data_IF_097827523863
#
_entry.id   IF_097827523863
#
_cell.length_a   1.000
_cell.length_b   1.000
_cell.length_c   1.000
_cell.angle_alpha   90.00
_cell.angle_beta   90.00
_cell.angle_gamma   90.00
#
_symmetry.space_group_name_H-M   'P 1'
#
loop_
_entity.id
_entity.type
_entity.pdbx_description
1 polymer ?
#
# COMPACT_ATOMS: atom_id res chain seq x y z
N UNK A 1 -32.82 11.72 2.26
CA UNK A 1 -32.34 10.45 1.11
C UNK A 1 -30.74 10.53 1.34
N UNK A 2 -30.20 9.86 2.42
CA UNK A 2 -28.44 9.68 2.77
C UNK A 2 -28.26 8.86 1.76
N UNK A 3 -27.14 9.25 0.80
CA UNK A 3 -26.19 8.46 -0.41
C UNK A 3 -25.36 7.11 1.11
N UNK A 4 -25.71 5.81 0.33
CA UNK A 4 -24.94 4.46 1.20
C UNK A 4 -23.61 5.18 0.40
N UNK A 5 -22.82 5.31 1.09
CA UNK A 5 -21.23 5.46 0.59
C UNK A 5 -20.58 3.85 0.33
N UNK A 6 -21.06 2.91 -0.48
CA UNK A 6 -20.61 1.35 0.04
C UNK A 6 -19.36 1.26 -0.10
N UNK A 7 -18.69 1.13 0.57
CA UNK A 7 -17.09 0.96 0.80
C UNK A 7 -16.91 0.06 -0.25
N UNK A 8 -15.87 0.76 -1.24
CA UNK A 8 -15.55 0.05 -2.56
C UNK A 8 -14.66 -1.41 -1.68
N UNK A 9 -15.23 -2.50 -1.67
CA UNK A 9 -14.44 -3.79 -1.38
C UNK A 9 -13.44 -4.43 -2.42
N UNK A 10 -12.31 -3.65 -2.32
CA UNK A 10 -11.21 -4.20 -3.20
C UNK A 10 -10.86 -5.67 -2.49
N UNK A 11 -11.28 -6.73 -3.18
CA UNK A 11 -10.41 -8.03 -2.37
C UNK A 11 -9.08 -7.88 -3.80
N UNK A 12 -7.62 -7.98 -2.98
CA UNK A 12 -6.96 -7.83 -3.61
C UNK A 12 -6.18 -9.51 -2.85
N UNK A 13 -6.46 -10.42 -3.86
CA UNK A 13 -6.51 -11.86 -3.37
C UNK A 13 -5.37 -12.61 -4.86
N UNK A 14 -4.67 -12.45 -4.96
CA UNK A 14 -3.65 -13.28 -6.35
C UNK A 14 -3.81 -14.69 -6.80
N UNK A 15 -5.03 -15.38 -6.59
CA UNK A 15 -5.31 -16.20 -6.53
C UNK A 15 -6.35 -16.72 -7.77
N UNK A 16 -5.40 -16.29 -9.22
CA UNK A 16 -5.91 -16.73 -10.61
C UNK A 16 -7.26 -17.60 -11.12
N UNK A 17 -7.20 -18.48 -10.40
CA UNK A 17 -8.30 -19.62 -10.44
C UNK A 17 -9.19 -19.72 -9.86
N UNK A 18 -9.44 -19.25 -8.41
CA UNK A 18 -10.55 -19.41 -7.54
C UNK A 18 -11.07 -18.11 -7.02
N UNK A 19 -10.85 -16.84 -8.01
CA UNK A 19 -10.78 -15.31 -7.56
C UNK A 19 -12.77 -15.37 -7.59
N UNK A 20 -13.46 -15.98 -8.61
CA UNK A 20 -14.64 -15.98 -8.67
C UNK A 20 -15.53 -16.17 -7.34
N UNK A 21 -15.20 -17.40 -6.88
CA UNK A 21 -16.08 -17.86 -6.09
C UNK A 21 -15.55 -17.21 -4.63
N UNK A 22 -14.11 -16.73 -4.35
CA UNK A 22 -13.41 -15.67 -3.01
C UNK A 22 -14.31 -14.65 -3.18
N UNK A 23 -14.90 -14.06 -4.37
CA UNK A 23 -15.24 -12.52 -4.78
C UNK A 23 -16.28 -12.45 -4.31
N UNK A 24 -17.21 -13.93 -4.51
CA UNK A 24 -19.17 -14.25 -4.39
C UNK A 24 -19.22 -14.32 -2.85
N UNK A 25 -17.95 -14.60 -2.03
CA UNK A 25 -17.86 -15.39 -0.85
C UNK A 25 -17.53 -13.93 -0.08
N UNK A 26 -16.48 -13.29 -0.18
CA UNK A 26 -15.77 -11.83 0.67
C UNK A 26 -17.16 -11.02 0.36
N UNK A 27 -18.31 -10.55 -0.65
CA UNK A 27 -19.52 -10.33 -0.70
C UNK A 27 -20.70 -10.57 -0.23
N UNK A 28 -20.56 -11.85 0.47
CA UNK A 28 -22.05 -12.55 1.05
C UNK A 28 -22.39 -12.13 1.89
N UNK A 29 -21.58 -12.03 2.75
CA UNK A 29 -21.86 -10.93 4.04
C UNK A 29 -21.71 -12.55 4.95
N UNK A 30 -21.12 -13.41 5.16
CA UNK A 30 -20.77 -14.45 5.37
C UNK A 30 -19.06 -14.70 6.64
N UNK A 31 -17.99 -14.38 5.92
CA UNK A 31 -16.51 -13.35 6.56
C UNK A 31 -16.95 -12.26 7.29
N UNK A 32 -16.29 -12.74 8.51
CA UNK A 32 -16.05 -11.56 8.93
C UNK A 32 -15.37 -10.09 8.44
N UNK A 33 -15.69 -8.72 8.59
CA UNK A 33 -15.27 -8.04 7.81
C UNK A 33 -14.30 -7.23 9.54
N UNK A 34 -13.20 -7.06 9.13
CA UNK A 34 -12.37 -6.06 10.22
C UNK A 34 -12.11 -4.83 9.66
N UNK A 35 -11.37 -3.74 10.48
CA UNK A 35 -10.84 -2.50 9.55
C UNK A 35 -9.43 -3.10 9.30
N UNK A 36 -8.92 -2.34 8.87
CA UNK A 36 -7.44 -2.87 8.41
C UNK A 36 -6.40 -1.99 9.16
N UNK A 37 -6.13 -2.62 10.24
CA UNK A 37 -4.78 -2.31 11.05
C UNK A 37 -3.52 -3.61 10.65
N UNK A 38 -2.39 -3.08 10.29
CA UNK A 38 -0.89 -3.24 9.98
C UNK A 38 -0.66 -4.62 11.18
N UNK A 39 -0.96 -4.06 12.35
CA UNK A 39 -0.71 -4.53 13.37
C UNK A 39 -1.36 -6.04 13.85
N UNK A 40 -2.47 -5.77 13.57
CA UNK A 40 -3.65 -6.88 13.60
C UNK A 40 -3.34 -8.18 12.72
N UNK A 41 -3.37 -7.53 11.38
CA UNK A 41 -3.13 -8.29 10.47
C UNK A 41 -2.18 -8.83 9.88
N UNK A 42 -0.76 -8.51 10.67
CA UNK A 42 0.24 -9.37 10.29
C UNK A 42 0.25 -10.37 11.40
N UNK A 43 -0.43 -9.80 12.18
CA UNK A 43 -0.72 -11.07 13.73
C UNK A 43 -1.67 -12.66 13.09
N UNK A 44 -2.10 -12.10 12.18
CA UNK A 44 -3.43 -12.94 11.91
C UNK A 44 -3.63 -14.37 11.47
N UNK A 45 -3.54 -15.41 12.00
CA UNK A 45 -3.61 -16.83 11.23
C UNK A 45 -4.53 -16.67 10.10
N UNK A 46 -3.98 -17.14 8.94
CA UNK A 46 -4.30 -17.57 7.31
C UNK A 46 -4.84 -19.11 7.41
N UNK A 47 -5.86 -19.47 6.58
CA UNK A 47 -5.33 -20.59 5.65
C UNK A 47 -5.31 -20.51 3.78
N UNK A 48 -4.87 -21.58 3.74
CA UNK A 48 -4.98 -21.34 2.36
C UNK A 48 -5.73 -22.57 1.11
N UNK A 49 -6.14 -23.38 2.13
CA UNK A 49 -7.28 -24.59 1.96
C UNK A 49 -9.03 -24.06 1.49
N UNK A 50 -9.11 -23.32 2.28
CA UNK A 50 -10.77 -22.88 2.27
C UNK A 50 -10.66 -21.31 2.40
N UNK A 51 -11.94 -20.71 2.20
CA UNK A 51 -12.40 -19.41 2.12
C UNK A 51 -11.34 -18.52 3.32
N UNK A 52 -11.33 -17.46 3.50
CA UNK A 52 -10.89 -16.40 4.75
C UNK A 52 -11.64 -16.70 5.23
N UNK A 53 -11.73 -16.79 6.43
CA UNK A 53 -12.75 -16.09 7.49
C UNK A 53 -12.80 -14.57 8.12
N UNK A 54 -11.87 -14.32 7.73
CA UNK A 54 -11.30 -12.99 8.19
C UNK A 54 -10.81 -11.82 6.84
N UNK A 55 -11.80 -10.62 6.21
CA UNK A 55 -11.38 -9.73 5.64
C UNK A 55 -11.27 -8.69 6.38
N UNK A 56 -10.13 -8.05 5.79
CA UNK A 56 -9.71 -6.81 6.30
C UNK A 56 -10.08 -5.46 5.00
N UNK A 57 -11.05 -4.55 5.71
CA UNK A 57 -11.57 -3.32 5.42
C UNK A 57 -10.50 -2.18 5.52
N UNK A 58 -9.79 -1.48 4.04
CA UNK A 58 -9.41 -0.09 4.43
C UNK A 58 -10.62 0.82 3.28
N UNK A 59 -10.50 2.26 4.58
CA UNK A 59 -11.18 3.18 3.31
C UNK A 59 -10.81 3.80 2.11
N UNK A 60 -9.80 3.97 1.99
CA UNK A 60 -8.74 4.31 0.74
C UNK A 60 -7.58 3.39 0.46
N UNK A 61 -7.10 3.13 -0.90
CA UNK A 61 -5.63 3.10 -1.14
C UNK A 61 -4.64 3.82 -0.03
N UNK A 62 -5.21 5.18 0.01
CA UNK A 62 -4.02 6.15 0.45
C UNK A 62 -4.02 5.72 2.13
N UNK A 63 -5.23 5.60 2.77
CA UNK A 63 -5.24 5.33 4.04
C UNK A 63 -4.55 3.90 4.34
N UNK A 64 -4.75 2.75 3.60
CA UNK A 64 -4.02 1.60 3.42
C UNK A 64 -2.57 1.87 4.15
N UNK A 65 -2.40 2.67 2.30
CA UNK A 65 -0.83 3.44 2.14
C UNK A 65 -0.09 3.89 3.91
N UNK A 66 -0.89 4.71 4.11
CA UNK A 66 -0.32 5.39 4.85
C UNK A 66 -0.05 4.85 6.78
N UNK A 67 -1.20 3.97 6.89
CA UNK A 67 -0.86 3.02 8.12
C UNK A 67 -0.02 1.91 7.66
N UNK A 68 0.13 0.95 6.39
CA UNK A 68 0.94 0.57 6.11
C UNK A 68 2.58 1.45 6.20
N UNK A 69 2.96 2.66 6.14
CA UNK A 69 4.32 3.09 6.17
C UNK A 69 4.20 3.38 7.77
N UNK A 70 3.39 3.62 8.36
CA UNK A 70 3.47 3.85 9.72
C UNK A 70 3.73 2.39 10.74
N UNK A 71 3.43 1.26 9.83
CA UNK A 71 4.22 -0.07 10.95
C UNK A 71 4.84 -0.35 10.51
N UNK A 72 5.50 0.16 9.14
CA UNK A 72 6.94 -0.57 8.56
C UNK A 72 8.00 1.08 9.07
N UNK A 73 7.70 1.80 9.96
CA UNK A 73 8.17 2.16 10.39
C UNK A 73 8.47 1.92 11.85
N UNK A 74 7.84 1.30 12.48
CA UNK A 74 8.18 0.49 13.37
C UNK A 74 9.19 -0.60 13.45
N UNK A 75 9.66 -1.38 12.48
CA UNK A 75 10.18 -2.50 12.00
C UNK A 75 11.42 -1.69 11.84
N UNK A 76 12.30 -2.48 13.10
CA UNK A 76 13.70 -2.15 13.43
C UNK A 76 14.81 -2.66 12.34
N UNK A 77 14.91 -1.24 11.23
CA UNK A 77 16.04 -1.09 10.41
C UNK A 77 17.31 -0.54 10.57
N UNK A 78 18.22 -1.13 10.47
CA UNK A 78 19.62 -0.32 10.30
C UNK A 78 19.60 0.40 9.61
N UNK A 79 19.19 0.66 8.66
CA UNK A 79 19.14 1.06 7.19
C UNK A 79 17.93 1.80 6.67
N UNK A 80 18.06 2.50 6.08
CA UNK A 80 17.29 3.24 4.82
C UNK A 80 16.57 3.06 3.16
N UNK A 81 16.00 2.38 2.46
CA UNK A 81 15.66 1.95 1.13
C UNK A 81 15.19 2.76 0.70
N UNK A 82 15.51 3.31 -0.73
CA UNK A 82 15.46 3.62 -1.67
C UNK A 82 15.19 3.30 -2.96
N UNK A 83 14.10 3.88 -3.52
CA UNK A 83 13.61 2.63 -4.58
C UNK A 83 13.88 3.80 -5.72
N UNK A 84 15.03 3.15 -6.93
CA UNK A 84 15.33 4.14 -8.28
C UNK A 84 14.44 3.54 -9.17
N UNK A 85 13.08 3.97 -9.95
CA UNK A 85 12.34 3.81 -10.44
C UNK A 85 12.94 3.63 -12.18
N UNK A 86 14.28 4.38 -12.44
CA UNK A 86 14.49 4.60 -13.66
C UNK A 86 15.79 2.79 -13.69
N UNK A 87 16.41 2.77 -12.56
CA UNK A 87 16.53 1.25 -12.62
C UNK A 87 16.13 -0.23 -12.16
N UNK A 88 15.15 0.28 -11.82
CA UNK A 88 13.79 -0.79 -11.31
C UNK A 88 14.77 -1.44 -10.04
N UNK A 89 15.57 -0.80 -9.46
CA UNK A 89 16.60 -1.28 -8.26
C UNK A 89 16.28 -0.55 -6.96
N UNK A 90 16.56 -1.31 -5.63
CA UNK A 90 16.67 -0.81 -4.25
C UNK A 90 18.22 -0.63 -4.25
N UNK A 91 18.36 1.01 -3.88
CA UNK A 91 19.43 1.39 -2.80
C UNK A 91 19.24 1.50 -1.96
N UNK A 92 20.11 0.90 -1.03
CA UNK A 92 20.15 1.26 0.83
C UNK A 92 21.15 2.84 1.28
N UNK A 93 20.42 3.51 1.98
CA UNK A 93 20.03 4.51 2.23
C UNK A 93 21.36 5.25 3.44
N UNK A 94 22.91 4.62 3.44
CA UNK A 94 23.68 3.89 4.31
C UNK A 94 24.63 5.28 4.60
N UNK A 95 25.02 5.75 3.18
CA UNK A 95 26.09 6.54 3.66
C UNK A 95 25.36 8.34 2.74
N UNK A 96 25.91 9.07 3.73
CA UNK A 96 25.73 10.82 3.33
C UNK A 96 25.78 10.88 1.75
N UNK A 97 26.90 10.51 0.95
CA UNK A 97 26.29 11.05 -0.17
C UNK A 97 25.42 9.90 -1.68
N UNK A 98 24.78 8.72 -0.83
CA UNK A 98 23.85 8.42 -1.42
C UNK A 98 22.61 8.91 -1.09
N UNK A 99 22.47 9.32 0.15
CA UNK A 99 21.34 10.30 0.46
C UNK A 99 21.07 11.42 -0.45
N UNK A 100 22.58 12.40 -0.23
CA UNK A 100 23.07 13.81 -1.34
C UNK A 100 22.45 13.66 -2.88
N UNK A 101 22.66 12.07 -3.48
CA UNK A 101 22.58 11.96 -4.57
C UNK A 101 20.71 11.83 -4.76
N UNK A 102 20.18 10.98 -4.16
CA UNK A 102 18.64 10.89 -3.56
C UNK A 102 17.73 12.34 -3.94
N UNK A 103 18.72 12.93 -2.91
CA UNK A 103 18.47 14.35 -2.84
C UNK A 103 17.54 15.14 -3.73
N UNK A 104 19.10 15.16 -5.11
CA UNK A 104 19.03 15.87 -5.49
C UNK A 104 18.19 15.51 -7.05
N UNK A 105 18.13 14.45 -7.33
CA UNK A 105 16.96 13.69 -7.90
C UNK A 105 15.96 14.55 -7.82
N UNK A 106 15.05 14.30 -6.42
CA UNK A 106 14.15 14.98 -6.19
C UNK A 106 14.02 16.42 -6.22
N UNK A 107 15.29 17.03 -5.93
CA UNK A 107 15.10 18.43 -6.56
C UNK A 107 15.03 18.69 -7.99
N UNK A 108 15.51 18.05 -8.91
CA UNK A 108 15.38 18.07 -10.23
C UNK A 108 14.48 17.71 -10.84
N UNK A 109 13.89 16.75 -9.85
CA UNK A 109 12.25 16.24 -10.25
C UNK A 109 11.32 17.82 -10.21
N UNK A 110 11.19 18.23 -8.88
CA UNK A 110 10.15 19.46 -8.29
C UNK A 110 10.87 21.02 -9.58
N UNK A 111 11.64 20.90 -9.88
CA UNK A 111 12.53 22.14 -10.77
C UNK A 111 11.53 21.61 -12.00
N UNK A 112 11.45 20.41 -12.80
CA UNK A 112 10.56 20.19 -13.65
C UNK A 112 9.61 20.27 -13.50
N UNK A 113 8.95 20.31 -12.15
CA UNK A 113 6.91 20.19 -12.13
C UNK A 113 7.07 21.98 -12.20
N UNK A 114 7.74 22.81 -11.39
CA UNK A 114 7.95 24.15 -11.55
C UNK A 114 8.06 25.10 -12.78
N UNK A 115 8.62 24.35 -13.85
CA UNK A 115 8.53 24.74 -14.91
C UNK A 115 7.72 24.68 -15.88
N UNK A 116 7.33 23.11 -15.94
CA UNK A 116 5.57 22.87 -16.53
C UNK A 116 4.72 23.51 -15.72
N UNK A 117 4.81 24.18 -14.85
CA UNK A 117 3.42 24.70 -13.72
C UNK A 117 3.98 26.19 -14.39
N UNK A 118 5.06 26.89 -14.87
CA UNK A 118 4.81 28.19 -15.01
C UNK A 118 4.62 27.97 -17.19
N UNK A 119 4.65 27.12 -17.50
CA UNK A 119 4.10 26.97 -18.42
C UNK A 119 2.79 26.68 -19.01
N UNK A 120 2.22 26.31 -18.18
CA UNK A 120 0.74 26.11 -17.93
C UNK A 120 -0.23 27.73 -17.48
N UNK A 121 0.99 28.53 -16.68
CA UNK A 121 0.02 29.50 -16.09
C UNK A 121 0.48 30.85 -17.48
#
# INVERSE_FOLDING_TARGET
MSRFHTPMFAVMEDRLNDTFCSIQYSLSGEPQYKAFDPDVTAMQTYQDQTFQPVYFVSESFEDAKSKLRNYASKIKKSFSLHYDPLTCSVEILDKPHKIKKALRQVADELKNLCFALDKLA
#
